data_IF_170283327008
#
_entry.id   IF_170283327008
#
_cell.length_a   1.000
_cell.length_b   1.000
_cell.length_c   1.000
_cell.angle_alpha   90.00
_cell.angle_beta   90.00
_cell.angle_gamma   90.00
#
_symmetry.space_group_name_H-M   'P 1'
#
loop_
_entity.id
_entity.type
_entity.pdbx_description
1 polymer ?
#
# COMPACT_ATOMS: atom_id res chain seq x y z
N UNK A 1 -22.36 9.39 16.30
CA UNK A 1 -22.45 7.93 14.99
C UNK A 1 -22.04 8.03 14.15
N UNK A 2 -21.81 9.15 13.51
CA UNK A 2 -20.80 9.75 11.77
C UNK A 2 -19.36 9.76 11.88
N UNK A 3 -18.58 10.10 13.21
CA UNK A 3 -17.38 9.92 13.44
C UNK A 3 -16.61 8.96 13.09
N UNK A 4 -17.23 7.83 13.51
CA UNK A 4 -16.15 6.52 12.99
C UNK A 4 -16.21 6.30 11.44
N UNK A 5 -17.30 6.09 10.47
CA UNK A 5 -17.16 6.80 8.87
C UNK A 5 -16.22 7.43 8.28
N UNK A 6 -16.21 8.47 8.76
CA UNK A 6 -15.31 10.06 8.78
C UNK A 6 -13.73 9.27 8.81
N UNK A 7 -13.19 9.14 10.57
CA UNK A 7 -12.00 8.43 10.56
C UNK A 7 -11.62 7.72 9.43
N UNK A 8 -12.31 6.49 9.05
CA UNK A 8 -11.84 5.26 8.35
C UNK A 8 -11.63 6.40 6.75
N UNK A 9 -12.71 7.33 6.67
CA UNK A 9 -11.76 7.81 5.04
C UNK A 9 -10.95 8.93 5.34
N UNK A 10 -10.73 9.63 5.97
CA UNK A 10 -9.65 10.14 6.89
C UNK A 10 -8.43 9.51 6.85
N UNK A 11 -8.14 7.81 7.07
CA UNK A 11 -7.46 7.31 7.44
C UNK A 11 -6.77 6.70 6.17
N UNK A 12 -7.78 6.27 5.02
CA UNK A 12 -7.93 5.96 3.81
C UNK A 12 -7.34 6.61 3.00
N UNK A 13 -7.75 7.80 3.30
CA UNK A 13 -7.17 9.01 2.55
C UNK A 13 -5.65 9.26 2.82
N UNK A 14 -5.17 9.62 4.22
CA UNK A 14 -3.91 9.95 4.30
C UNK A 14 -2.95 8.46 3.47
N UNK A 15 -3.45 7.50 4.18
CA UNK A 15 -2.33 5.76 3.25
C UNK A 15 -2.10 6.31 1.94
N UNK A 16 -3.76 6.48 1.50
CA UNK A 16 -3.50 6.98 -0.02
C UNK A 16 -2.16 7.92 -0.85
N UNK A 17 -2.29 9.39 0.32
CA UNK A 17 -1.13 9.98 -0.06
C UNK A 17 -0.26 9.63 0.26
N UNK A 18 0.64 8.66 1.43
CA UNK A 18 1.55 8.11 1.46
C UNK A 18 1.82 6.88 -0.06
N UNK A 19 1.15 6.37 0.01
CA UNK A 19 0.81 5.03 -1.19
C UNK A 19 1.34 6.23 -2.51
N UNK A 20 0.60 7.54 -2.91
CA UNK A 20 1.67 8.20 -4.10
C UNK A 20 2.77 8.37 -3.79
N UNK A 21 3.68 9.05 -3.18
CA UNK A 21 4.64 9.06 -2.74
C UNK A 21 5.86 8.28 -2.24
N UNK A 22 5.14 6.70 -2.34
CA UNK A 22 6.06 5.86 -1.88
C UNK A 22 7.17 5.21 -2.74
N UNK A 23 7.59 5.32 -4.09
CA UNK A 23 8.40 5.26 -5.13
C UNK A 23 9.58 5.93 -5.02
N UNK A 24 9.08 7.38 -4.81
CA UNK A 24 9.91 8.42 -4.51
C UNK A 24 10.64 8.20 -3.01
N UNK A 25 10.14 7.92 -1.85
CA UNK A 25 10.52 7.27 -0.36
C UNK A 25 11.55 5.81 -0.25
N UNK A 26 11.01 4.92 -1.15
CA UNK A 26 12.07 3.62 -1.64
C UNK A 26 13.11 4.27 -2.03
N UNK A 27 13.42 4.90 -3.01
CA UNK A 27 14.38 5.56 -4.23
C UNK A 27 15.33 6.04 -2.75
N UNK A 28 14.72 7.50 -1.88
CA UNK A 28 15.17 7.56 -1.23
C UNK A 28 16.52 6.69 0.12
N UNK A 29 14.83 5.88 0.59
CA UNK A 29 15.52 4.73 1.61
C UNK A 29 16.42 3.59 1.15
N UNK A 30 16.48 3.37 -0.46
CA UNK A 30 17.83 2.46 -1.30
C UNK A 30 18.86 3.46 -1.51
N UNK A 31 18.97 4.74 -1.67
CA UNK A 31 20.16 5.64 -1.68
C UNK A 31 20.44 5.98 -0.06
N UNK A 32 20.10 5.80 1.00
CA UNK A 32 20.24 6.08 2.38
C UNK A 32 20.68 4.95 2.75
N UNK A 33 20.65 3.55 2.41
CA UNK A 33 20.85 2.33 3.05
C UNK A 33 22.70 1.96 1.83
N UNK A 34 22.58 2.54 0.58
CA UNK A 34 24.19 2.60 -0.22
C UNK A 34 24.99 3.35 0.35
N UNK A 35 24.59 4.90 0.52
CA UNK A 35 25.37 6.13 1.14
C UNK A 35 25.51 5.85 2.36
N UNK A 36 24.91 4.87 3.43
CA UNK A 36 25.08 5.19 4.43
C UNK A 36 24.17 6.66 5.24
N UNK A 37 23.63 7.00 5.02
CA UNK A 37 22.66 8.26 5.13
C UNK A 37 21.78 7.88 6.19
N UNK A 38 21.15 9.08 7.01
CA UNK A 38 19.88 8.57 8.19
C UNK A 38 19.31 8.72 7.50
N UNK A 39 18.29 7.50 8.16
CA UNK A 39 16.97 6.85 7.89
C UNK A 39 15.89 7.76 7.52
N UNK A 40 14.78 7.99 7.08
CA UNK A 40 14.01 9.04 7.25
C UNK A 40 12.77 8.37 8.30
N UNK A 41 12.49 8.87 9.44
CA UNK A 41 11.73 8.32 10.46
C UNK A 41 10.27 8.37 9.84
N UNK A 42 9.95 9.43 8.68
CA UNK A 42 8.55 9.05 8.08
C UNK A 42 8.40 8.54 6.84
N UNK A 43 9.70 7.37 6.53
CA UNK A 43 9.94 6.80 5.93
C UNK A 43 9.19 5.28 5.67
N UNK A 44 8.45 4.92 4.61
CA UNK A 44 8.06 3.42 4.01
C UNK A 44 9.18 2.26 4.82
N UNK A 45 8.31 1.74 5.61
CA UNK A 45 8.77 -0.01 6.06
C UNK A 45 8.06 -0.62 5.18
N UNK A 46 8.84 -2.01 5.78
CA UNK A 46 8.33 -3.44 5.33
C UNK A 46 7.17 -4.06 5.86
N UNK A 47 7.53 -4.83 5.58
CA UNK A 47 6.16 -6.11 6.15
C UNK A 47 7.38 -6.31 7.31
N UNK A 48 8.63 -6.68 7.41
CA UNK A 48 9.18 -7.24 8.14
C UNK A 48 9.41 -5.96 9.49
N UNK A 49 9.60 -4.21 8.97
CA UNK A 49 9.66 -3.72 9.98
C UNK A 49 7.93 -3.82 10.71
N UNK A 50 6.84 -3.80 10.18
CA UNK A 50 5.63 -4.18 10.78
C UNK A 50 5.66 -5.24 11.59
N UNK A 51 6.31 -6.10 11.55
CA UNK A 51 6.18 -7.44 11.97
C UNK A 51 7.13 -6.88 13.63
N UNK A 52 8.12 -6.53 13.01
CA UNK A 52 8.96 -5.79 14.59
C UNK A 52 8.44 -4.91 15.41
N UNK A 53 7.57 -4.41 14.87
CA UNK A 53 6.69 -3.41 15.71
C UNK A 53 5.48 -3.92 16.53
N UNK A 54 5.34 -4.79 15.45
CA UNK A 54 4.20 -5.70 16.30
C UNK A 54 4.61 -6.96 17.49
N UNK A 55 5.79 -7.15 17.62
CA UNK A 55 6.51 -7.92 18.64
C UNK A 55 6.44 -7.06 19.52
N UNK A 56 7.16 -5.65 19.32
CA UNK A 56 7.94 -4.59 20.14
C UNK A 56 6.14 -4.14 21.39
N UNK A 57 5.17 -3.85 20.96
CA UNK A 57 3.85 -3.55 21.45
C UNK A 57 3.26 -5.35 22.20
N UNK A 58 3.75 -6.34 21.35
CA UNK A 58 3.67 -7.85 22.56
C UNK A 58 3.88 -7.78 23.29
N UNK A 59 5.22 -7.33 23.28
CA UNK A 59 6.35 -7.74 24.01
C UNK A 59 6.35 -6.13 25.45
N UNK A 60 5.96 -5.71 25.58
CA UNK A 60 6.01 -4.25 26.08
C UNK A 60 5.25 -4.48 27.28
N UNK A 61 5.59 -3.70 28.69
CA UNK A 61 5.32 -4.12 29.89
C UNK A 61 3.72 -2.97 30.33
N UNK A 62 2.74 -3.82 29.87
CA UNK A 62 1.20 -3.20 29.13
C UNK A 62 0.56 -4.21 30.16
N UNK A 63 -0.56 -3.87 30.25
CA UNK A 63 -1.80 -4.61 30.73
C UNK A 63 -2.09 -5.37 29.44
N UNK A 64 -2.45 -6.66 29.50
CA UNK A 64 -3.10 -7.42 28.54
C UNK A 64 -4.08 -7.21 27.83
N UNK A 65 -4.59 -5.74 28.43
CA UNK A 65 -5.84 -5.40 27.14
C UNK A 65 -5.02 -4.45 26.46
N UNK A 66 -4.52 -3.62 26.93
CA UNK A 66 -3.66 -2.55 26.06
C UNK A 66 -2.62 -3.01 24.92
N UNK A 67 -1.97 -4.13 25.05
CA UNK A 67 -1.21 -4.82 24.06
C UNK A 67 -1.81 -5.45 23.17
N UNK A 68 -3.44 -6.24 23.44
CA UNK A 68 -4.56 -6.68 22.67
C UNK A 68 -4.56 -5.50 21.69
N UNK A 69 -5.13 -4.25 22.11
CA UNK A 69 -5.86 -3.34 21.50
C UNK A 69 -4.91 -2.79 20.62
N UNK A 70 -3.34 -2.64 21.19
CA UNK A 70 -2.16 -2.23 20.30
C UNK A 70 -1.84 -3.09 18.79
N UNK A 71 -1.67 -4.62 19.16
CA UNK A 71 -1.79 -5.53 18.31
C UNK A 71 -2.93 -5.15 16.65
N UNK A 72 -4.25 -5.08 17.78
CA UNK A 72 -5.49 -4.89 16.50
C UNK A 72 -5.42 -3.55 15.75
N UNK A 73 -4.38 -2.87 16.43
CA UNK A 73 -3.79 -1.11 15.71
C UNK A 73 -3.02 -1.39 14.65
N UNK A 74 -2.17 -2.56 15.05
CA UNK A 74 -1.19 -2.49 13.69
C UNK A 74 -1.85 -3.65 12.64
N UNK A 75 -2.78 -4.15 12.76
CA UNK A 75 -3.55 -5.40 12.35
C UNK A 75 -4.19 -4.39 11.10
N UNK A 76 -5.41 -3.41 12.18
CA UNK A 76 -5.78 -2.47 11.56
C UNK A 76 -5.26 -1.72 10.30
N UNK A 77 -4.24 -1.08 10.60
CA UNK A 77 -3.24 -0.23 9.54
C UNK A 77 -2.84 -0.90 8.74
N UNK A 78 -2.33 -2.08 8.77
CA UNK A 78 -1.78 -2.91 7.79
C UNK A 78 -3.05 -3.29 6.69
N UNK A 79 -3.79 -3.67 7.29
CA UNK A 79 -5.15 -3.88 6.09
C UNK A 79 -5.34 -2.99 5.77
N UNK A 80 -5.48 -1.63 6.27
CA UNK A 80 -5.79 -0.51 5.24
C UNK A 80 -5.10 -0.03 4.03
N UNK A 81 -3.75 -0.14 4.51
CA UNK A 81 -2.33 0.02 3.64
C UNK A 81 -2.77 -1.37 2.87
N UNK A 82 -2.75 -2.15 2.83
CA UNK A 82 -3.64 -4.01 1.55
C UNK A 82 -4.70 -3.06 0.90
N UNK A 83 -5.47 -2.82 1.28
CA UNK A 83 -6.99 -2.03 0.97
C UNK A 83 -6.94 -1.21 -0.41
N UNK A 84 -6.01 0.12 0.09
CA UNK A 84 -5.46 0.91 -0.57
C UNK A 84 -4.28 0.38 -1.63
N UNK A 85 -3.57 -0.40 -1.33
CA UNK A 85 -2.51 -0.93 -2.39
C UNK A 85 -2.93 -1.68 -3.13
N UNK A 86 -4.26 -2.44 -2.66
CA UNK A 86 -5.35 -3.47 -3.76
C UNK A 86 -5.99 -2.19 -4.46
N UNK A 87 -6.50 -1.15 -4.11
CA UNK A 87 -7.28 -0.01 -5.20
C UNK A 87 -6.24 0.62 -6.09
N UNK A 88 -5.02 0.44 -5.79
CA UNK A 88 -4.17 1.33 -6.90
C UNK A 88 -4.65 0.37 -8.40
N UNK A 89 -4.70 1.96 -9.41
CA UNK A 89 -4.68 1.58 -10.49
C UNK A 89 -3.41 0.64 -11.51
N UNK A 90 -2.63 -0.67 -11.10
CA UNK A 90 -1.90 -1.50 -11.81
C UNK A 90 -2.40 -2.38 -11.74
N UNK A 91 -1.65 -3.12 -12.60
CA UNK A 91 -2.69 -4.66 -13.76
C UNK A 91 -2.25 -6.06 -12.23
N UNK A 92 -1.24 -5.86 -11.77
CA UNK A 92 -1.05 -7.01 -11.02
C UNK A 92 -2.45 -6.81 -9.39
N UNK A 93 -2.24 -6.08 -9.03
CA UNK A 93 -3.46 -5.44 -8.48
C UNK A 93 -4.99 -5.15 -8.45
N UNK A 94 -6.03 -5.26 -7.67
CA UNK A 94 -7.18 -5.81 -7.84
C UNK A 94 -8.05 -4.39 -8.91
N UNK A 95 -7.22 -3.01 -7.95
CA UNK A 95 -7.06 -1.66 -8.91
C UNK A 95 -7.36 -1.79 -10.54
N UNK A 96 -6.27 -2.19 -11.10
CA UNK A 96 -6.11 -2.24 -12.62
C UNK A 96 -7.72 -3.29 -13.27
N UNK A 97 -8.22 -4.43 -12.19
CA UNK A 97 -9.62 -4.57 -12.74
C UNK A 97 -10.67 -4.01 -12.08
N UNK A 98 -10.68 -3.31 -11.62
CA UNK A 98 -11.80 -2.10 -11.26
C UNK A 98 -12.18 -1.35 -12.10
N UNK A 99 -10.48 0.01 -12.64
CA UNK A 99 -10.24 0.64 -13.98
C UNK A 99 -10.82 -0.02 -15.10
N UNK A 100 -10.46 -1.16 -15.32
CA UNK A 100 -10.73 -1.92 -17.14
C UNK A 100 -12.37 -1.68 -16.93
N UNK A 101 -13.08 -2.38 -15.74
CA UNK A 101 -14.54 -2.99 -15.79
C UNK A 101 -15.37 -1.33 -15.20
N UNK A 102 -14.62 -0.11 -14.83
CA UNK A 102 -14.87 1.50 -14.52
C UNK A 102 -15.11 1.77 -16.06
N UNK A 103 -13.90 1.35 -16.89
CA UNK A 103 -13.97 2.01 -18.24
C UNK A 103 -15.04 1.23 -19.49
N UNK A 104 -15.05 0.43 -18.81
CA UNK A 104 -16.41 -0.70 -20.19
C UNK A 104 -17.65 -0.40 -19.31
N UNK A 105 -17.84 0.06 -18.02
CA UNK A 105 -19.13 0.43 -17.63
C UNK A 105 -19.22 1.61 -18.04
N UNK A 106 -18.64 2.72 -18.49
CA UNK A 106 -18.57 4.04 -18.38
C UNK A 106 -19.00 4.01 -20.16
N UNK A 107 -18.00 2.92 -21.18
CA UNK A 107 -18.57 3.25 -22.14
C UNK A 107 -19.39 2.49 -22.68
N UNK A 108 -19.70 1.71 -21.93
CA UNK A 108 -21.13 0.41 -22.41
C UNK A 108 -22.30 1.85 -21.74
N UNK A 109 -22.38 2.52 -20.54
CA UNK A 109 -23.41 3.86 -20.77
C UNK A 109 -23.28 4.50 -21.42
N UNK A 110 -22.11 5.43 -21.67
CA UNK A 110 -22.43 6.15 -22.56
C UNK A 110 -22.92 5.58 -23.92
N UNK A 111 -22.40 4.58 -24.52
CA UNK A 111 -22.90 3.79 -26.16
C UNK A 111 -24.72 3.49 -25.37
N UNK A 112 -25.29 3.52 -24.40
CA UNK A 112 -26.83 2.74 -24.02
C UNK A 112 -27.10 4.73 -24.33
N UNK A 113 -26.92 5.92 -23.75
CA UNK A 113 -27.06 6.87 -23.22
C UNK A 113 -27.65 6.97 -25.24
N UNK A 114 -26.41 7.32 -26.35
CA UNK A 114 -26.55 7.08 -27.51
C UNK A 114 -27.11 6.35 -28.63
N UNK A 115 -27.77 5.02 -28.32
CA UNK A 115 -28.52 4.43 -28.59
C UNK A 115 -27.18 3.28 -29.26
N UNK A 116 -26.26 3.48 -29.22
CA UNK A 116 -25.06 2.28 -30.52
C UNK A 116 -25.13 0.63 -29.74
N UNK A 117 -24.57 0.35 -30.71
CA UNK A 117 -24.20 -1.01 -30.37
C UNK A 117 -23.08 -1.12 -29.12
N UNK A 118 -23.15 -2.17 -28.37
CA UNK A 118 -22.62 -2.33 -26.97
C UNK A 118 -20.81 -2.38 -27.74
N UNK A 119 -19.76 -1.34 -27.19
CA UNK A 119 -18.45 -1.52 -27.37
C UNK A 119 -17.91 -2.64 -27.19
N UNK A 120 -16.50 -2.88 -27.49
CA UNK A 120 -15.88 -4.43 -27.99
C UNK A 120 -15.31 -4.23 -26.30
N UNK A 121 -15.43 -5.56 -25.81
CA UNK A 121 -14.31 -6.10 -24.37
C UNK A 121 -13.00 -5.43 -24.66
N UNK A 122 -11.77 -4.84 -23.17
CA UNK A 122 -11.03 -4.39 -23.68
C UNK A 122 -9.85 -5.37 -23.38
N UNK A 123 -9.09 -6.20 -24.42
CA UNK A 123 -8.12 -7.20 -24.58
C UNK A 123 -7.34 -6.87 -23.02
N UNK A 124 -7.64 -7.44 -21.87
CA UNK A 124 -6.08 -8.11 -21.04
C UNK A 124 -5.03 -8.33 -21.12
N UNK A 125 -5.16 -9.45 -22.18
CA UNK A 125 -3.74 -10.23 -22.48
C UNK A 125 -2.85 -9.14 -23.24
N UNK A 126 -3.03 -7.88 -23.57
CA UNK A 126 -1.90 -7.06 -23.99
C UNK A 126 -1.37 -6.31 -22.45
N UNK A 127 -1.84 -6.64 -21.37
CA UNK A 127 -1.38 -5.63 -20.40
C UNK A 127 -0.40 -6.93 -19.54
N UNK A 128 -0.79 -8.14 -20.26
CA UNK A 128 0.65 -8.92 -19.46
C UNK A 128 1.92 -8.85 -19.44
N UNK A 129 2.33 -8.08 -20.23
CA UNK A 129 3.71 -7.42 -20.24
C UNK A 129 3.86 -6.62 -19.29
N UNK A 130 3.07 -5.90 -19.01
CA UNK A 130 3.60 -4.44 -18.16
C UNK A 130 2.64 -5.32 -16.79
N UNK A 131 2.38 -6.31 -16.83
CA UNK A 131 1.96 -6.58 -15.54
C UNK A 131 3.33 -7.26 -14.61
N UNK A 132 4.04 -7.60 -15.63
CA UNK A 132 5.30 -8.41 -15.42
C UNK A 132 6.33 -7.49 -14.65
N UNK A 133 6.72 -6.42 -15.37
CA UNK A 133 7.37 -5.37 -15.28
C UNK A 133 7.08 -4.44 -13.96
N UNK A 134 5.54 -3.97 -13.94
CA UNK A 134 5.04 -3.99 -12.14
C UNK A 134 5.60 -5.00 -11.10
N UNK A 135 5.25 -5.97 -11.33
CA UNK A 135 5.76 -7.43 -10.06
C UNK A 135 6.91 -7.41 -10.31
N UNK A 136 7.98 -7.11 -10.93
CA UNK A 136 9.44 -7.01 -10.97
C UNK A 136 9.83 -5.88 -9.92
N UNK A 137 9.39 -4.78 -10.21
CA UNK A 137 9.67 -3.38 -9.72
C UNK A 137 8.88 -3.55 -8.47
N UNK A 138 7.65 -4.14 -8.42
CA UNK A 138 7.01 -3.89 -6.85
C UNK A 138 8.28 -4.78 -5.88
N UNK A 139 8.38 -6.55 -6.17
CA UNK A 139 9.23 -7.04 -5.81
C UNK A 139 10.72 -6.50 -5.23
N UNK A 140 11.50 -5.68 -6.32
CA UNK A 140 12.68 -4.99 -6.05
C UNK A 140 12.35 -4.00 -5.16
N UNK A 141 11.49 -3.36 -4.91
CA UNK A 141 10.94 -2.17 -4.17
C UNK A 141 10.83 -2.40 -2.70
N UNK A 142 10.37 -4.21 -2.48
CA UNK A 142 10.13 -4.74 -1.30
C UNK A 142 11.18 -5.29 -1.06
N UNK A 143 12.18 -5.67 -1.88
CA UNK A 143 13.46 -6.26 -0.77
C UNK A 143 14.23 -5.09 -0.61
N UNK A 144 14.27 -3.97 -1.03
CA UNK A 144 14.87 -2.46 -0.46
C UNK A 144 14.74 -2.19 0.44
N UNK A 145 13.42 -2.15 0.72
CA UNK A 145 12.91 -2.06 2.15
C UNK A 145 12.94 -2.77 3.12
N UNK A 146 12.74 -4.41 3.07
CA UNK A 146 13.30 -5.52 3.78
C UNK A 146 14.42 -5.41 4.52
N UNK A 147 15.40 -5.02 3.28
CA UNK A 147 16.90 -4.77 3.79
C UNK A 147 17.18 -3.79 4.20
N UNK A 148 16.53 -2.30 4.36
CA UNK A 148 16.80 -1.18 5.08
C UNK A 148 16.13 -1.70 6.56
N UNK A 149 15.06 -2.31 6.54
CA UNK A 149 15.07 -2.47 8.08
C UNK A 149 15.39 -3.50 8.88
N UNK A 150 16.31 -4.72 8.05
CA UNK A 150 16.93 -5.58 8.65
C UNK A 150 18.77 -4.64 9.24
N UNK A 151 19.03 -3.81 8.00
CA UNK A 151 20.58 -3.35 8.40
C UNK A 151 20.41 -1.55 8.96
N UNK A 152 18.86 -1.34 9.32
CA UNK A 152 19.39 0.35 9.38
C UNK A 152 17.59 0.43 10.05
N UNK A 153 17.23 -0.45 11.08
CA UNK A 153 15.97 -0.11 11.49
C UNK A 153 15.11 0.95 11.90
N UNK A 154 14.16 1.44 11.79
CA UNK A 154 13.55 2.43 12.37
C UNK A 154 13.20 2.48 13.95
N UNK A 155 14.11 2.90 14.86
CA UNK A 155 13.63 2.84 16.04
C UNK A 155 12.03 3.57 16.83
N UNK A 156 11.15 3.54 16.01
CA UNK A 156 9.66 4.18 16.48
C UNK A 156 9.61 4.29 17.75
N UNK A 157 9.99 3.58 18.83
CA UNK A 157 10.10 4.02 20.78
C UNK A 157 11.67 3.90 20.52
N UNK A 158 12.26 5.21 20.63
CA UNK A 158 13.85 5.66 21.26
C UNK A 158 14.14 4.74 22.98
N UNK A 159 15.09 4.08 22.36
CA UNK A 159 15.39 3.74 23.81
C UNK A 159 16.08 5.40 24.82
#
# INVERSE_FOLDING_TARGET
IWAGPQMGFENVGAVAGIMWQLPVKVWETGVDLVTGGERDPDGPLSIVGAGLIAGEVASAEAPVLNRVAGILSVLASLNIALFVFNLIPLLPLDGGHVVVALSEGIKRAWAKLLRRPPPAPVDATKLVPVTFVVVVCLIAMGAVLILADIVNPISIFGS
#
